data_IF_162549928001
#
_entry.id   IF_162549928001
#
_cell.length_a   1.000
_cell.length_b   1.000
_cell.length_c   1.000
_cell.angle_alpha   90.00
_cell.angle_beta   90.00
_cell.angle_gamma   90.00
#
_symmetry.space_group_name_H-M   'P 1'
#
loop_
_entity.id
_entity.type
_entity.pdbx_description
1 polymer ?
#
# COMPACT_ATOMS: atom_id res chain seq x y z
N UNK A 1 -3.57 -10.22 10.98
CA UNK A 1 -3.86 -10.51 10.21
C UNK A 1 -4.48 -9.63 10.44
N UNK A 2 -4.55 -9.75 10.30
CA UNK A 2 -4.73 -9.55 9.87
C UNK A 2 -5.69 -9.71 9.33
N UNK A 3 -6.04 -9.03 9.26
CA UNK A 3 -7.24 -9.02 9.22
C UNK A 3 -7.64 -9.62 8.14
N UNK A 4 -7.61 -10.39 7.72
CA UNK A 4 -7.69 -10.84 6.34
C UNK A 4 -9.00 -11.17 6.34
N UNK A 5 -10.02 -11.17 6.79
CA UNK A 5 -11.05 -10.43 6.54
C UNK A 5 -11.46 -9.23 5.79
N UNK A 6 -10.78 -8.75 6.47
CA UNK A 6 -10.63 -7.07 5.74
C UNK A 6 -10.47 -6.93 4.36
N UNK A 7 -9.05 -7.85 4.39
CA UNK A 7 -8.55 -7.71 3.14
C UNK A 7 -9.15 -8.34 1.90
N UNK A 8 -10.34 -9.91 2.70
CA UNK A 8 -10.84 -10.65 1.82
C UNK A 8 -12.45 -9.48 1.26
N UNK A 9 -12.85 -8.71 2.07
CA UNK A 9 -13.94 -7.97 1.87
C UNK A 9 -13.62 -6.73 0.78
N UNK A 10 -12.45 -6.23 0.86
CA UNK A 10 -11.83 -5.27 -0.02
C UNK A 10 -11.41 -5.17 -1.33
N UNK A 11 -11.37 -6.75 -1.47
CA UNK A 11 -10.54 -7.66 -2.44
C UNK A 11 -11.06 -6.58 -4.02
N UNK A 12 -10.06 -5.98 -4.64
CA UNK A 12 -10.52 -5.46 -6.08
C UNK A 12 -10.92 -4.19 -5.81
N UNK A 13 -10.81 -3.32 -4.85
CA UNK A 13 -10.76 -2.12 -4.15
C UNK A 13 -9.22 -1.53 -4.28
N UNK A 14 -9.21 -0.24 -4.62
CA UNK A 14 -7.79 0.75 -4.44
C UNK A 14 -8.17 1.86 -3.68
N UNK A 15 -7.14 2.36 -3.03
CA UNK A 15 -6.63 3.51 -2.07
C UNK A 15 -5.82 4.15 -2.89
N UNK A 16 -5.76 4.93 -1.90
CA UNK A 16 -4.57 6.31 -1.74
C UNK A 16 -3.51 5.71 -0.73
N UNK A 17 -2.06 5.78 -1.68
CA UNK A 17 -1.44 6.01 0.08
C UNK A 17 -0.29 6.94 -0.38
N UNK A 18 -0.40 7.52 1.03
CA UNK A 18 0.73 8.73 0.96
C UNK A 18 1.96 7.88 2.10
N UNK A 19 2.84 7.69 1.55
CA UNK A 19 4.13 6.91 2.24
C UNK A 19 5.31 8.20 2.42
N UNK A 20 5.21 7.89 4.14
CA UNK A 20 6.25 8.93 4.82
C UNK A 20 7.75 8.51 4.98
N UNK A 21 8.58 8.50 4.48
CA UNK A 21 10.12 7.75 4.70
C UNK A 21 10.54 8.28 5.69
N UNK A 22 11.36 7.99 6.27
CA UNK A 22 12.22 8.45 7.46
C UNK A 22 13.29 9.37 6.95
N UNK A 23 13.93 9.62 5.70
CA UNK A 23 14.41 10.75 5.23
C UNK A 23 13.46 12.25 5.04
N UNK A 24 12.75 11.94 5.53
CA UNK A 24 11.77 13.10 5.39
C UNK A 24 10.77 13.78 4.27
N UNK A 25 11.57 12.44 3.34
CA UNK A 25 10.01 12.61 1.98
C UNK A 25 9.00 11.90 1.58
N UNK A 26 7.78 12.37 1.22
CA UNK A 26 7.11 11.56 1.01
C UNK A 26 6.65 11.55 -0.30
N UNK A 27 5.87 10.54 -0.57
CA UNK A 27 5.22 10.09 -1.94
C UNK A 27 3.93 9.52 -2.40
N UNK A 28 2.75 10.19 -3.11
CA UNK A 28 1.73 9.89 -3.24
C UNK A 28 1.61 8.56 -4.11
N UNK A 29 0.73 7.19 -3.88
CA UNK A 29 0.61 6.79 -4.82
C UNK A 29 -0.73 6.69 -4.75
N UNK A 30 -1.63 6.60 -5.89
CA UNK A 30 -3.14 6.52 -5.76
C UNK A 30 -3.41 5.21 -6.72
N UNK A 31 -4.47 4.99 -6.55
CA UNK A 31 -5.13 3.62 -7.19
C UNK A 31 -4.37 2.11 -7.00
N UNK A 32 -3.77 2.01 -5.83
CA UNK A 32 -3.79 0.79 -4.70
C UNK A 32 -4.55 -0.23 -4.38
N UNK A 33 -4.20 -1.54 -4.99
CA UNK A 33 -5.15 -2.08 -4.43
C UNK A 33 -4.01 -2.15 -3.29
N UNK A 34 -5.92 -2.58 -2.25
CA UNK A 34 -5.82 -3.08 -0.96
C UNK A 34 -4.56 -4.62 -0.37
N UNK A 35 -4.57 -5.40 -1.59
CA UNK A 35 -4.06 -6.32 -1.12
C UNK A 35 -2.30 -6.11 -1.63
N UNK A 36 -1.55 -6.85 -0.71
CA UNK A 36 -0.39 -6.71 -0.36
C UNK A 36 0.47 -8.12 0.06
N UNK A 37 1.73 -7.88 -0.86
CA UNK A 37 2.84 -9.22 -0.42
C UNK A 37 4.05 -8.56 0.41
N UNK A 38 4.06 -9.11 1.81
CA UNK A 38 5.30 -8.65 2.31
C UNK A 38 6.66 -9.99 1.94
N UNK A 39 7.90 -9.72 1.76
CA UNK A 39 8.76 -10.68 1.46
C UNK A 39 9.56 -9.54 1.81
N UNK A 40 10.87 -10.58 3.37
CA UNK A 40 11.32 -10.01 3.61
C UNK A 40 11.04 -8.89 4.28
N UNK A 41 11.97 -7.88 4.26
CA UNK A 41 11.72 -6.13 4.47
C UNK A 41 11.22 -5.95 3.24
N UNK A 42 10.91 -6.15 2.26
CA UNK A 42 10.06 -5.52 1.62
C UNK A 42 8.45 -5.71 1.44
N UNK A 43 7.73 -4.79 0.51
CA UNK A 43 6.68 -4.93 0.74
C UNK A 43 6.26 -4.66 -0.57
N UNK A 44 5.14 -5.22 -1.35
CA UNK A 44 4.79 -5.27 -3.03
C UNK A 44 3.21 -4.74 -2.93
N UNK A 45 3.68 -4.09 -3.47
CA UNK A 45 2.08 -3.61 -3.51
C UNK A 45 1.67 -3.45 -5.51
N UNK A 46 0.71 -3.31 -5.42
CA UNK A 46 -0.32 -3.42 -6.87
C UNK A 46 -1.04 -2.64 -7.00
N UNK A 47 -1.13 -2.35 -8.16
CA UNK A 47 -1.70 -1.13 -8.94
C UNK A 47 -2.44 -1.56 -9.67
N UNK A 48 -3.37 -0.42 -9.97
CA UNK A 48 -4.77 -1.20 -10.62
C UNK A 48 -4.40 -1.43 -11.58
N UNK A 49 -3.49 -0.40 -12.37
CA UNK A 49 -3.24 -0.21 -13.93
C UNK A 49 -2.34 -2.25 -14.12
N UNK A 50 -1.95 -2.62 -12.86
CA UNK A 50 -0.85 -4.29 -13.32
C UNK A 50 0.29 -3.75 -12.38
N UNK A 51 1.09 -2.65 -12.81
CA UNK A 51 2.48 -2.10 -12.30
C UNK A 51 2.18 -2.63 -10.71
N UNK A 52 3.51 -2.72 -10.16
CA UNK A 52 3.76 -3.30 -8.89
C UNK A 52 5.01 -2.43 -8.27
N UNK A 53 4.63 -2.07 -7.17
CA UNK A 53 5.65 -1.33 -5.85
C UNK A 53 6.25 -1.79 -5.14
N UNK A 54 7.68 -2.24 -4.79
CA UNK A 54 8.01 -3.01 -4.15
C UNK A 54 8.51 -1.48 -3.16
N UNK A 55 8.25 -1.65 -1.77
CA UNK A 55 8.78 -0.61 -0.64
C UNK A 55 9.70 -1.34 0.53
N UNK A 56 10.76 -0.95 0.74
CA UNK A 56 11.61 -1.11 1.76
C UNK A 56 11.09 -0.58 3.12
N UNK A 57 10.49 -1.65 3.52
CA UNK A 57 10.00 -1.24 5.04
C UNK A 57 10.77 -0.50 6.17
N UNK A 58 11.75 -0.75 5.70
CA UNK A 58 13.08 -0.13 6.94
C UNK A 58 12.82 1.65 6.71
N UNK A 59 12.55 2.10 5.43
CA UNK A 59 13.08 3.75 4.79
C UNK A 59 11.34 4.02 5.15
N UNK A 60 9.85 3.48 5.75
CA UNK A 60 9.27 3.81 5.55
C UNK A 60 9.01 4.31 7.53
N UNK A 61 8.27 5.06 7.60
CA UNK A 61 7.90 6.22 9.24
C UNK A 61 6.45 5.97 9.39
N UNK A 62 5.71 5.81 7.97
CA UNK A 62 4.43 5.84 8.29
C UNK A 62 3.36 5.75 6.86
N UNK A 63 2.62 5.17 6.60
CA UNK A 63 1.77 5.40 5.62
C UNK A 63 0.22 5.81 5.67
N UNK A 64 0.23 6.67 5.14
CA UNK A 64 -1.49 7.12 4.93
C UNK A 64 -2.60 6.61 4.07
N UNK A 65 -3.39 6.00 4.80
CA UNK A 65 -4.55 5.57 3.62
C UNK A 65 -5.53 6.39 3.54
N UNK A 66 -5.95 6.42 2.02
CA UNK A 66 -6.98 7.24 1.99
C UNK A 66 -7.89 6.09 0.93
N UNK A 67 -8.66 6.00 1.82
CA UNK A 67 -9.88 5.13 0.88
C UNK A 67 -10.55 6.01 -0.60
N UNK A 68 -10.90 5.45 -1.66
CA UNK A 68 -11.02 5.80 -3.25
C UNK A 68 -12.74 5.54 -2.85
N UNK A 69 -13.59 7.14 -3.36
CA UNK A 69 -14.60 6.91 -3.68
C UNK A 69 -14.56 6.20 -4.80
N UNK A 70 -15.96 5.40 -4.46
CA UNK A 70 -16.43 4.60 -6.08
C UNK A 70 -17.25 5.59 -6.59
#
# INVERSE_FOLDING_TARGET
MIDLQSTTKNQGKVVTQIIHFINGEKRTFENIKTSSIKQGQFTKMFCKDGSMLMINDANVLCIEVFNEKE
#
